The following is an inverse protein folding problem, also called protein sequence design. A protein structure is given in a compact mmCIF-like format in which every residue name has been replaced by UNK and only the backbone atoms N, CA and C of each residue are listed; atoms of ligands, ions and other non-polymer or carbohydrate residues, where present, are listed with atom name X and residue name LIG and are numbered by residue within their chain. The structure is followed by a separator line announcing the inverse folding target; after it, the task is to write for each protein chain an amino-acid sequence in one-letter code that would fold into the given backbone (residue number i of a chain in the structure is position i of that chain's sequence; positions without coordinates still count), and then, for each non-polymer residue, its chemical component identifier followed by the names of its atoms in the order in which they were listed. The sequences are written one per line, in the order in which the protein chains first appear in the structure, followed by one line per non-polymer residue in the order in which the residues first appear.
data_IF_347801402531
#
_entry.id   IF_347801402531
#
_cell.length_a   1.000
_cell.length_b   1.000
_cell.length_c   1.000
_cell.angle_alpha   90.00
_cell.angle_beta   90.00
_cell.angle_gamma   90.00
#
_symmetry.space_group_name_H-M   'P 1'
#
loop_
_entity.id
_entity.type
_entity.pdbx_description
1 polymer ?
#
# COMPACT_ATOMS: atom_id res chain seq x y z
N UNK A 1 -5.93 -17.81 13.86
CA UNK A 1 -6.51 -16.97 13.41
C UNK A 1 -6.25 -15.99 12.27
N UNK A 2 -7.43 -15.25 12.16
CA UNK A 2 -7.42 -15.10 10.72
C UNK A 2 -6.67 -14.55 10.04
N UNK A 3 -6.22 -15.03 8.66
CA UNK A 3 -5.95 -14.07 7.09
C UNK A 3 -7.03 -13.52 6.63
N UNK A 4 -7.68 -12.82 7.73
CA UNK A 4 -9.06 -12.35 6.76
C UNK A 4 -8.80 -11.67 5.23
N UNK A 5 -9.82 -11.23 4.70
CA UNK A 5 -10.26 -11.64 3.26
C UNK A 5 -9.39 -10.07 2.82
N UNK A 6 -9.43 -9.83 2.05
CA UNK A 6 -8.39 -8.95 0.80
C UNK A 6 -8.41 -7.15 1.99
N UNK A 7 -7.02 -6.96 2.68
CA UNK A 7 -6.91 -5.59 3.09
C UNK A 7 -7.43 -4.94 2.20
N UNK A 8 -8.77 -4.44 2.96
CA UNK A 8 -9.93 -3.24 2.51
C UNK A 8 -9.36 -2.02 2.93
N UNK A 9 -8.09 -1.57 2.27
CA UNK A 9 -7.69 -0.51 3.05
C UNK A 9 -7.99 0.60 1.77
N UNK A 10 -9.12 1.44 2.01
CA UNK A 10 -8.77 3.07 2.75
C UNK A 10 -10.17 3.07 3.81
N UNK A 11 -9.37 2.67 4.90
CA UNK A 11 -10.07 3.76 6.21
C UNK A 11 -9.60 5.17 5.65
N UNK A 12 -9.96 6.67 5.82
CA UNK A 12 -9.70 7.52 5.95
C UNK A 12 -8.03 7.27 6.47
N UNK A 13 -6.97 7.72 5.22
CA UNK A 13 -5.42 7.75 5.69
C UNK A 13 -5.12 8.22 6.77
N UNK A 14 -5.05 7.66 7.95
CA UNK A 14 -4.91 8.08 9.34
C UNK A 14 -3.73 8.62 9.55
N UNK A 15 -3.39 10.27 10.30
CA UNK A 15 -2.44 10.45 10.71
C UNK A 15 -1.83 11.56 11.54
N UNK A 16 -2.46 11.06 13.21
CA UNK A 16 -2.53 12.10 13.56
C UNK A 16 -1.34 12.92 14.56
N UNK A 17 -1.28 13.98 14.57
CA UNK A 17 -0.29 15.38 15.11
C UNK A 17 0.34 15.50 14.03
N UNK A 18 -0.09 15.62 12.41
CA UNK A 18 0.40 15.83 11.64
C UNK A 18 -0.51 17.02 11.26
N UNK A 19 0.01 18.44 10.51
CA UNK A 19 -0.39 19.33 10.46
C UNK A 19 -0.15 19.73 8.95
N UNK A 20 -0.70 20.14 8.25
CA UNK A 20 -0.26 20.69 6.82
C UNK A 20 -1.26 21.67 5.82
N UNK A 21 -1.48 21.66 4.70
CA UNK A 21 -2.08 22.26 3.70
C UNK A 21 -2.89 21.50 2.78
N UNK A 22 -4.05 21.46 1.81
CA UNK A 22 -4.97 20.56 1.12
C UNK A 22 -5.02 21.47 -0.02
N UNK A 23 -4.55 20.98 -1.45
CA UNK A 23 -5.03 21.24 -2.56
C UNK A 23 -5.66 20.47 -3.12
N UNK A 24 -7.10 21.31 -3.43
CA UNK A 24 -8.23 20.75 -4.18
C UNK A 24 -7.47 20.87 -5.65
N UNK A 25 -8.76 19.96 -6.29
CA UNK A 25 -8.10 19.99 -7.68
C UNK A 25 -9.62 19.13 -8.43
N UNK A 26 -9.86 19.95 -9.59
CA UNK A 26 -11.19 19.49 -10.55
C UNK A 26 -10.45 18.62 -12.01
N UNK A 27 -9.56 18.38 -11.72
CA UNK A 27 -8.52 17.86 -12.62
C UNK A 27 -7.75 16.31 -12.03
N UNK A 28 -7.73 15.28 -13.00
CA UNK A 28 -7.31 14.22 -12.70
C UNK A 28 -5.46 14.42 -11.68
N UNK A 29 -5.99 13.97 -10.58
CA UNK A 29 -4.24 14.00 -10.02
C UNK A 29 -3.52 12.29 -10.58
N UNK A 30 -2.59 12.87 -11.24
CA UNK A 30 -1.46 12.35 -11.83
C UNK A 30 -0.24 12.26 -11.91
N UNK A 31 0.72 11.53 -12.02
CA UNK A 31 2.21 12.14 -11.91
C UNK A 31 2.65 12.87 -11.93
N UNK A 32 2.58 12.82 -12.97
CA UNK A 32 2.91 14.51 -13.71
C UNK A 32 2.45 15.78 -13.75
N UNK A 33 1.14 15.62 -12.97
CA UNK A 33 0.24 16.57 -12.31
C UNK A 33 1.07 17.29 -10.74
N UNK A 34 1.07 15.74 -10.16
CA UNK A 34 2.12 15.64 -8.72
C UNK A 34 3.57 16.64 -8.85
N UNK A 35 4.18 15.86 -10.16
CA UNK A 35 5.36 16.27 -10.14
C UNK A 35 5.98 18.00 -10.74
N UNK A 36 4.48 18.35 -10.72
CA UNK A 36 4.29 19.64 -11.32
C UNK A 36 4.38 20.90 -10.13
N UNK A 37 3.41 20.29 -9.71
CA UNK A 37 2.49 21.37 -8.72
C UNK A 37 2.11 20.74 -7.42
N UNK A 38 2.75 19.98 -6.42
CA UNK A 38 3.08 19.12 -5.51
C UNK A 38 4.74 18.95 -5.27
N UNK A 39 4.91 18.32 -5.50
CA UNK A 39 6.54 17.34 -5.28
C UNK A 39 7.22 18.76 -5.42
N UNK A 40 7.36 19.85 -5.96
CA UNK A 40 8.75 20.62 -5.58
C UNK A 40 8.21 21.10 -4.26
N UNK A 41 7.21 21.54 -3.62
CA UNK A 41 6.69 22.07 -2.33
C UNK A 41 7.19 21.01 -1.09
N UNK A 42 6.62 19.75 -1.42
CA UNK A 42 6.92 18.84 -0.59
C UNK A 42 8.78 18.51 -0.31
N UNK A 43 9.05 18.55 -1.54
CA UNK A 43 10.47 18.48 -1.72
C UNK A 43 11.34 19.50 -0.88
N UNK A 44 11.00 20.96 -1.35
CA UNK A 44 11.53 22.15 -0.25
C UNK A 44 11.46 21.85 0.95
N UNK A 45 9.87 21.43 1.54
CA UNK A 45 9.65 21.18 3.10
C UNK A 45 10.40 20.14 3.64
N UNK A 46 11.16 19.06 2.98
CA UNK A 46 12.13 18.16 3.35
C UNK A 46 13.73 18.77 3.63
N UNK A 47 13.96 19.44 2.43
CA UNK A 47 15.20 19.74 1.96
C UNK A 47 15.25 21.34 3.58
N UNK A 48 14.38 21.74 4.11
CA UNK A 48 14.19 22.95 5.23
C UNK A 48 14.42 22.10 6.37
N UNK A 49 14.08 20.81 6.30
CA UNK A 49 14.67 19.78 7.67
C UNK A 49 12.82 19.87 8.29
N UNK A 50 11.79 20.42 7.78
CA UNK A 50 10.95 19.70 8.13
C UNK A 50 10.49 18.21 8.79
N UNK A 51 9.68 17.58 9.47
CA UNK A 51 10.00 16.21 10.36
C UNK A 51 8.93 15.55 9.19
N UNK A 52 9.29 14.51 9.58
CA UNK A 52 7.92 13.48 8.44
C UNK A 52 7.19 13.94 7.48
N UNK A 53 7.44 14.98 6.67
CA UNK A 53 7.04 15.15 5.44
C UNK A 53 6.57 14.06 4.65
N UNK A 54 5.14 14.10 4.34
CA UNK A 54 4.33 13.22 4.21
C UNK A 54 3.03 13.87 2.88
N UNK A 55 2.99 12.93 1.68
CA UNK A 55 1.62 13.39 0.62
C UNK A 55 0.48 12.67 0.90
N UNK A 56 -0.75 12.80 0.82
CA UNK A 56 -1.60 11.93 0.73
C UNK A 56 -2.68 12.33 -0.24
N UNK A 57 -3.23 11.39 -0.87
CA UNK A 57 -4.36 11.11 -1.74
C UNK A 57 -5.58 11.61 -1.15
N UNK A 58 -6.58 12.01 -1.25
CA UNK A 58 -8.03 12.25 -0.91
C UNK A 58 -8.65 12.35 -2.04
N UNK A 59 -9.98 12.19 -1.47
CA UNK A 59 -11.36 12.13 -2.47
C UNK A 59 -12.66 12.57 -2.24
N UNK A 60 -13.08 12.87 -0.75
CA UNK A 60 -13.61 13.14 -0.28
C UNK A 60 -13.95 14.54 -0.25
N UNK A 61 -15.34 15.32 -0.84
CA UNK A 61 -15.64 16.63 -1.78
C UNK A 61 -14.50 17.07 -3.00
N UNK A 62 -14.22 15.81 -3.17
CA UNK A 62 -13.43 15.92 -4.70
C UNK A 62 -12.22 15.63 -4.82
N UNK A 63 -11.10 15.34 -5.45
CA UNK A 63 -9.68 14.87 -5.58
C UNK A 63 -9.06 16.29 -4.73
N UNK A 64 -8.04 15.69 -3.78
CA UNK A 64 -7.08 16.92 -3.49
C UNK A 64 -5.81 16.16 -2.84
N UNK A 65 -4.72 16.77 -2.77
CA UNK A 65 -3.55 16.25 -2.49
C UNK A 65 -3.15 16.66 -1.03
N UNK A 66 -2.93 16.35 -0.31
CA UNK A 66 -2.56 17.13 1.65
C UNK A 66 -1.04 17.02 1.13
N UNK A 67 -0.28 18.20 1.65
CA UNK A 67 1.05 18.26 2.07
C UNK A 67 1.06 18.53 3.47
N UNK A 68 1.33 17.50 4.13
CA UNK A 68 1.39 17.66 5.79
C UNK A 68 3.16 16.97 6.28
N UNK A 69 3.11 18.11 7.40
CA UNK A 69 4.73 17.29 7.95
C UNK A 69 4.34 17.06 9.89
N UNK A 70 5.11 16.87 10.53
CA UNK A 70 4.56 16.39 12.15
C UNK A 70 4.20 18.34 12.66
N UNK A 71 3.65 18.03 13.54
CA UNK A 71 3.31 19.74 13.94
C UNK A 71 4.76 19.56 15.30
N UNK A 72 5.55 20.76 14.92
CA UNK A 72 6.65 20.75 16.15
C UNK A 72 7.02 22.55 16.23
N UNK A 73 7.75 22.70 17.60
CA UNK A 73 7.77 24.31 17.61
C UNK A 73 9.13 24.34 16.41
N UNK A 74 8.93 25.72 16.05
CA UNK A 74 9.29 25.84 14.67
C UNK A 74 9.46 25.61 13.67
N UNK A 75 8.17 24.50 13.26
CA UNK A 75 7.84 23.75 12.10
C UNK A 75 7.42 24.66 10.79
N UNK A 76 7.31 23.94 9.72
CA UNK A 76 6.33 25.33 8.54
C UNK A 76 5.82 26.26 8.73
N UNK A 77 5.84 27.22 8.37
CA UNK A 77 4.73 28.26 7.76
C UNK A 77 3.80 28.35 6.85
N UNK A 78 2.53 27.58 7.54
CA UNK A 78 1.57 26.88 6.11
C UNK A 78 0.65 27.63 5.88
N UNK A 79 1.24 29.23 5.83
CA UNK A 79 0.40 30.32 4.80
C UNK A 79 1.62 30.64 3.73
N UNK A 80 2.59 30.33 4.07
CA UNK A 80 3.68 30.37 3.00
C UNK A 80 4.01 29.00 2.25
N UNK A 81 3.55 27.96 2.59
CA UNK A 81 3.17 27.01 1.75
C UNK A 81 2.04 26.75 1.17
N UNK A 82 0.70 27.15 1.97
CA UNK A 82 -0.13 27.33 0.76
C UNK A 82 -0.15 28.64 -0.56
N UNK A 83 0.65 29.41 -0.12
CA UNK A 83 0.96 30.72 -0.98
C UNK A 83 2.14 30.17 -2.72
N UNK A 84 2.52 29.11 -2.16
CA UNK A 84 3.08 28.50 -3.08
C UNK A 84 2.90 26.87 -3.64
N UNK A 85 1.47 26.60 -3.42
CA UNK A 85 0.67 25.27 -3.91
C UNK A 85 -0.10 26.20 -5.23
N UNK A 86 0.04 25.77 -6.45
CA UNK A 86 -0.72 25.93 -7.59
C UNK A 86 -1.64 24.75 -8.24
N UNK A 87 -2.51 24.46 -8.60
CA UNK A 87 -3.04 23.43 -9.08
C UNK A 87 -3.28 23.67 -10.65
N UNK A 88 -2.71 24.65 -11.05
CA UNK A 88 -2.36 25.04 -12.63
C UNK A 88 -3.73 25.63 -13.18
N UNK A 89 -3.83 25.60 -14.34
CA UNK A 89 -4.73 25.93 -15.33
C UNK A 89 -6.04 24.83 -14.95
N UNK A 90 -7.06 25.10 -15.13
CA UNK A 90 -8.50 24.30 -15.63
C UNK A 90 -8.93 23.78 -16.62
N UNK A 91 -8.94 22.86 -17.19
CA UNK A 91 -9.29 22.46 -18.40
C UNK A 91 -10.64 22.17 -18.55
N UNK A 92 -11.53 22.83 -19.23
CA UNK A 92 -13.05 22.59 -18.89
C UNK A 92 -13.25 21.22 -19.26
N UNK A 93 -13.10 20.98 -20.62
CA UNK A 93 -13.71 19.39 -21.15
C UNK A 93 -12.78 18.40 -20.40
N UNK A 94 -11.87 18.68 -19.53
CA UNK A 94 -11.02 17.40 -18.62
C UNK A 94 -11.58 17.36 -16.54
N UNK A 95 -12.35 18.58 -16.99
CA UNK A 95 -12.73 19.14 -15.73
C UNK A 95 -13.37 17.58 -14.94
N UNK A 96 -13.52 17.31 -13.47
CA UNK A 96 -14.51 16.55 -13.29
C UNK A 96 -16.09 17.43 -12.74
N UNK A 97 -17.42 17.23 -12.83
CA UNK A 97 -18.39 17.85 -12.86
C UNK A 97 -19.16 16.99 -11.43
N UNK A 98 -19.96 17.64 -10.85
CA UNK A 98 -20.16 16.98 -9.75
C UNK A 98 -21.50 15.60 -10.20
N UNK A 99 -21.93 15.63 -10.69
CA UNK A 99 -22.50 14.81 -11.48
C UNK A 99 -21.62 13.14 -12.01
N UNK A 100 -20.58 13.87 -12.72
CA UNK A 100 -19.66 11.93 -12.77
C UNK A 100 -19.03 11.92 -11.62
N UNK A 101 -18.45 12.72 -11.15
CA UNK A 101 -17.97 12.61 -9.64
C UNK A 101 -18.90 11.62 -8.80
N UNK A 102 -20.12 11.82 -8.63
CA UNK A 102 -20.86 11.02 -7.51
C UNK A 102 -21.26 10.19 -7.42
N UNK A 103 -21.37 9.06 -8.48
CA UNK A 103 -20.79 7.57 -8.32
C UNK A 103 -19.78 7.01 -8.06
N UNK A 104 -18.48 7.63 -8.19
CA UNK A 104 -16.87 7.19 -8.11
C UNK A 104 -17.37 7.46 -6.42
N UNK A 105 -17.45 8.75 -6.18
CA UNK A 105 -17.15 8.96 -4.71
C UNK A 105 -18.64 7.85 -3.78
N UNK A 106 -19.83 7.79 -3.91
CA UNK A 106 -20.84 6.70 -3.65
C UNK A 106 -20.15 5.47 -3.59
N UNK A 107 -19.11 4.53 -4.67
CA UNK A 107 -18.34 3.37 -4.55
C UNK A 107 -17.47 3.68 -3.48
N UNK A 108 -16.59 4.99 -3.79
CA UNK A 108 -15.08 4.70 -2.23
C UNK A 108 -16.07 4.84 -1.14
N UNK A 109 -17.67 5.92 -0.64
CA UNK A 109 -17.61 5.52 0.41
C UNK A 109 -18.57 4.36 1.00
N UNK A 110 -18.54 3.84 0.06
CA UNK A 110 -18.65 2.68 0.30
C UNK A 110 -18.03 1.75 0.63
N UNK A 111 -16.88 1.54 0.18
CA UNK A 111 -15.59 0.42 0.57
C UNK A 111 -15.16 0.92 1.52
N UNK A 112 -14.95 1.92 1.80
CA UNK A 112 -14.41 2.94 2.92
C UNK A 112 -14.84 3.21 4.36
N UNK A 113 -16.52 2.94 4.37
CA UNK A 113 -17.22 2.83 5.24
C UNK A 113 -17.24 4.51 5.53
N UNK A 114 -17.13 5.66 4.47
CA UNK A 114 -17.16 6.83 4.68
C UNK A 114 -18.85 7.27 4.83
N UNK A 115 -19.57 7.80 5.12
CA UNK A 115 -21.17 8.40 4.88
C UNK A 115 -21.01 9.76 4.34
N UNK A 116 -21.82 9.92 3.57
CA UNK A 116 -22.57 11.33 2.68
C UNK A 116 -22.94 12.44 3.37
N UNK A 117 -22.57 13.49 3.33
CA UNK A 117 -22.71 14.12 1.65
C UNK A 117 -20.92 14.17 1.21
N UNK A 118 -21.07 13.50 -0.02
CA UNK A 118 -19.73 13.70 -0.56
C UNK A 118 -19.67 14.97 -1.83
N UNK A 119 -20.56 15.63 -2.01
CA UNK A 119 -20.38 16.94 -2.39
C UNK A 119 -21.27 17.72 -1.29
N UNK A 120 -20.88 19.24 -1.63
CA UNK A 120 -20.09 20.09 -2.90
C UNK A 120 -19.16 19.45 -2.85
N UNK A 121 -18.51 19.33 -4.51
CA UNK A 121 -16.87 19.80 -5.19
C UNK A 121 -16.42 21.14 -4.29
N UNK A 122 -15.40 20.97 -3.70
CA UNK A 122 -14.15 22.06 -3.66
C UNK A 122 -13.86 22.60 -5.39
N UNK A 123 -13.59 23.58 -4.90
CA UNK A 123 -13.23 24.76 -6.22
C UNK A 123 -12.11 23.92 -6.67
N UNK A 124 -11.29 24.54 -8.00
CA UNK A 124 -10.02 24.38 -8.21
C UNK A 124 -9.24 25.00 -7.95
N UNK A 125 -8.10 24.51 -7.43
CA UNK A 125 -7.36 25.64 -6.86
C UNK A 125 -7.25 25.90 -5.13
N UNK A 126 -8.03 25.54 -5.00
CA UNK A 126 -8.88 25.95 -3.56
C UNK A 126 -7.53 25.25 -2.52
N UNK A 127 -7.59 26.00 -1.60
CA UNK A 127 -6.06 25.49 -0.91
C UNK A 127 -6.97 26.11 0.88
N UNK A 128 -6.37 24.84 1.64
CA UNK A 128 -7.16 24.45 2.88
C UNK A 128 -5.93 24.17 3.68
N UNK A 129 -6.22 24.57 5.18
CA UNK A 129 -5.26 23.98 6.21
C UNK A 129 -5.79 22.97 6.44
N UNK A 130 -4.66 21.99 7.06
CA UNK A 130 -5.44 20.49 7.62
C UNK A 130 -4.77 20.71 9.08
N UNK A 131 -5.44 20.45 9.57
CA UNK A 131 -4.83 20.49 11.39
C UNK A 131 -5.04 19.26 11.81
N UNK A 132 -5.04 19.08 12.97
CA UNK A 132 -5.25 18.25 13.88
C UNK A 132 -6.29 16.72 13.77
N UNK A 133 -7.04 17.91 13.88
CA UNK A 133 -8.70 17.53 14.10
C UNK A 133 -9.02 16.80 12.48
N UNK A 134 -8.59 17.51 11.58
CA UNK A 134 -8.40 16.57 9.86
C UNK A 134 -7.46 15.07 9.76
N UNK A 135 -6.68 15.18 10.25
CA UNK A 135 -5.56 14.00 10.33
C UNK A 135 -6.19 13.26 11.95
N UNK A 136 -6.71 13.32 12.52
CA UNK A 136 -7.59 12.58 13.55
C UNK A 136 -7.28 10.79 13.24
N UNK A 137 -7.19 9.92 13.79
CA UNK A 137 -7.16 8.74 13.30
C UNK A 137 -7.84 7.50 13.89
N UNK A 138 -8.72 6.83 13.43
CA UNK A 138 -9.19 5.53 14.19
C UNK A 138 -8.70 5.10 15.31
N UNK A 139 -7.01 4.43 14.93
CA UNK A 139 -6.44 3.65 15.99
C UNK A 139 -5.05 4.98 15.96
N UNK A 140 -5.43 5.80 17.04
CA UNK A 140 -4.41 6.77 17.44
C UNK A 140 -2.95 5.75 17.64
N UNK A 141 -3.35 4.79 18.36
CA UNK A 141 -1.84 3.87 19.09
C UNK A 141 -0.74 3.68 17.57
N UNK A 142 -1.83 3.64 16.67
CA UNK A 142 -0.69 3.06 15.29
C UNK A 142 -0.08 5.02 14.49
N UNK A 143 -0.34 5.64 14.77
CA UNK A 143 0.21 6.78 14.57
C UNK A 143 1.23 7.41 14.54
N UNK A 144 2.19 7.12 15.24
CA UNK A 144 3.57 6.99 15.47
C UNK A 144 4.59 6.31 14.68
N UNK A 145 3.76 4.84 14.16
CA UNK A 145 4.25 3.97 13.37
C UNK A 145 4.12 4.46 11.77
N UNK A 146 2.73 5.28 11.16
CA UNK A 146 2.18 5.49 10.20
C UNK A 146 3.57 6.57 9.64
N UNK A 147 3.69 7.76 11.07
CA UNK A 147 4.55 8.97 10.63
C UNK A 147 5.67 8.69 10.64
N UNK A 148 6.89 7.83 11.25
CA UNK A 148 7.67 6.86 10.71
C UNK A 148 7.76 6.51 9.31
N UNK A 149 6.64 5.72 9.19
CA UNK A 149 6.90 4.32 8.29
C UNK A 149 6.76 6.02 6.46
N UNK A 150 5.81 6.67 6.77
CA UNK A 150 5.20 7.22 5.37
C UNK A 150 6.30 8.49 5.76
N UNK A 151 6.88 8.81 6.42
CA UNK A 151 8.15 9.75 6.34
C UNK A 151 9.29 9.40 5.47
N UNK A 152 9.70 7.78 5.57
CA UNK A 152 11.25 7.52 5.49
C UNK A 152 10.02 7.34 4.17
N UNK A 153 9.21 7.05 3.58
CA UNK A 153 8.59 6.30 2.43
C UNK A 153 8.77 7.69 1.35
N UNK A 154 8.53 9.01 1.76
CA UNK A 154 8.20 10.34 1.30
C UNK A 154 9.61 10.43 0.19
N UNK A 155 10.72 10.05 0.55
CA UNK A 155 11.88 10.32 -0.59
C UNK A 155 11.53 9.32 -1.68
N UNK A 156 12.01 8.05 -1.52
CA UNK A 156 11.44 6.99 -3.15
C UNK A 156 9.98 7.71 -3.74
N UNK A 157 8.61 7.81 -3.05
CA UNK A 157 7.83 8.03 -3.72
C UNK A 157 8.11 9.56 -4.38
N UNK A 158 8.39 10.51 -3.94
CA UNK A 158 8.70 12.02 -4.54
C UNK A 158 9.63 11.56 -5.92
N UNK A 159 10.78 10.62 -5.62
CA UNK A 159 11.31 10.39 -6.72
C UNK A 159 10.44 9.56 -8.20
N UNK A 160 9.87 8.76 -7.74
CA UNK A 160 9.15 7.73 -8.33
C UNK A 160 7.82 8.45 -9.13
N UNK A 161 7.33 9.56 -8.48
CA UNK A 161 6.14 10.50 -9.22
C UNK A 161 7.03 11.35 -10.20
N UNK A 162 8.13 11.89 -9.93
CA UNK A 162 9.22 12.25 -11.43
C UNK A 162 9.50 11.74 -11.94
N UNK A 163 10.34 10.05 -11.68
CA UNK A 163 10.44 9.45 -12.46
C UNK A 163 9.32 9.19 -14.06
N UNK A 164 8.10 8.30 -13.16
CA UNK A 164 7.24 8.14 -13.66
C UNK A 164 6.42 9.45 -15.07
N UNK A 165 6.73 10.60 -14.29
CA UNK A 165 6.44 12.15 -14.91
C UNK A 165 6.84 12.14 -16.24
N UNK A 166 8.59 11.98 -15.88
CA UNK A 166 9.50 12.25 -17.00
C UNK A 166 9.10 10.68 -17.87
N UNK A 167 9.40 9.77 -17.75
CA UNK A 167 9.14 8.21 -18.18
C UNK A 167 8.48 7.45 -17.71
N UNK A 168 6.83 8.05 -18.75
CA UNK A 168 5.93 6.96 -17.74
C UNK A 168 5.85 5.84 -18.61
N UNK A 169 6.51 5.30 -19.98
CA UNK A 169 6.90 3.47 -19.81
C UNK A 169 7.82 2.68 -19.03
N UNK A 170 8.39 3.83 -18.07
CA UNK A 170 9.02 2.93 -17.07
C UNK A 170 7.91 2.88 -15.47
N UNK A 171 6.57 3.21 -15.73
CA UNK A 171 6.07 2.61 -14.34
C UNK A 171 5.76 1.45 -14.19
N UNK A 172 5.66 0.16 -14.94
CA UNK A 172 5.82 -0.79 -14.13
C UNK A 172 6.66 -1.52 -14.09
N UNK A 173 7.97 -1.44 -14.06
CA UNK A 173 9.49 -1.57 -14.03
C UNK A 173 9.72 -0.90 -12.45
N UNK A 174 9.22 0.33 -12.12
CA UNK A 174 9.66 1.36 -11.05
C UNK A 174 8.73 0.64 -10.12
N UNK A 175 7.48 0.60 -10.20
CA UNK A 175 6.73 -0.10 -9.64
C UNK A 175 7.20 -1.72 -8.99
N UNK A 176 7.47 -2.30 -10.08
CA UNK A 176 8.27 -4.04 -9.77
C UNK A 176 9.18 -3.81 -8.89
N UNK A 177 9.97 -2.62 -9.14
CA UNK A 177 11.56 -2.63 -8.31
C UNK A 177 11.04 -2.14 -6.34
N UNK A 178 9.61 -1.54 -6.43
CA UNK A 178 8.97 -0.91 -5.12
C UNK A 178 8.78 -2.39 -4.62
N UNK A 179 8.10 -2.95 -4.99
CA UNK A 179 7.09 -4.50 -4.62
C UNK A 179 8.21 -5.47 -4.38
N UNK A 180 9.38 -5.50 -5.14
CA UNK A 180 10.45 -6.32 -4.60
C UNK A 180 11.32 -6.00 -3.70
N UNK A 181 11.65 -5.16 -3.40
CA UNK A 181 12.24 -4.63 -2.28
C UNK A 181 11.46 -4.43 -0.62
N UNK A 182 10.02 -4.33 -1.22
CA UNK A 182 8.98 -4.39 0.23
C UNK A 182 9.27 -6.38 0.21
N UNK A 183 9.20 -6.93 -0.75
CA UNK A 183 8.70 -8.36 0.07
C UNK A 183 10.20 -8.63 0.37
N UNK A 184 11.55 -8.17 0.00
CA UNK A 184 12.79 -8.67 0.74
C UNK A 184 12.95 -8.36 1.98
N UNK A 185 12.21 -7.19 2.51
CA UNK A 185 11.80 -7.50 4.13
C UNK A 185 11.48 -8.54 4.91
N UNK A 186 11.00 -9.46 4.21
CA UNK A 186 10.26 -10.47 4.86
C UNK A 186 11.84 -11.44 5.23
N UNK A 187 12.16 -11.92 6.77
CA UNK A 187 12.87 -12.37 7.47
C UNK A 187 14.19 -13.68 6.35
N UNK A 188 12.55 -14.39 5.98
CA UNK A 188 13.54 -15.25 5.25
C UNK A 188 13.63 -15.04 3.45
N UNK A 189 13.71 -13.65 3.06
CA UNK A 189 13.76 -12.89 1.89
C UNK A 189 12.13 -13.15 1.17
N UNK A 190 12.94 -12.40 -0.31
CA UNK A 190 12.17 -12.66 -1.36
C UNK A 190 11.13 -14.07 -1.83
N UNK A 191 11.88 -14.67 -1.74
CA UNK A 191 11.24 -15.80 -2.09
C UNK A 191 10.02 -16.80 -0.74
N UNK A 192 9.68 -16.05 0.18
CA UNK A 192 8.91 -15.99 1.36
C UNK A 192 8.11 -14.87 1.46
N UNK A 193 8.71 -13.80 1.31
CA UNK A 193 8.33 -12.60 1.41
C UNK A 193 6.79 -12.06 0.57
N UNK A 194 7.18 -13.01 -1.09
CA UNK A 194 5.84 -12.70 -1.85
C UNK A 194 4.80 -13.72 -1.75
N UNK A 195 4.77 -14.37 -0.53
CA UNK A 195 3.58 -15.28 -0.10
C UNK A 195 2.63 -14.38 0.58
N UNK A 196 2.85 -13.15 1.28
CA UNK A 196 2.01 -12.09 1.68
C UNK A 196 1.45 -11.08 0.05
N UNK A 197 2.31 -10.50 -0.82
CA UNK A 197 1.01 -10.47 -2.27
C UNK A 197 0.53 -11.49 -2.92
N UNK A 198 0.65 -12.64 -3.03
CA UNK A 198 -0.12 -13.88 -3.25
C UNK A 198 -1.36 -14.00 -2.65
N UNK A 199 -1.12 -13.95 -1.84
CA UNK A 199 -2.62 -14.16 -0.22
C UNK A 199 -3.32 -12.85 -0.40
N UNK A 200 -2.68 -11.62 -0.73
CA UNK A 200 -3.66 -10.41 -1.08
C UNK A 200 -4.57 -10.42 -2.77
N UNK A 201 -3.50 -10.93 -3.46
CA UNK A 201 -4.33 -11.06 -4.96
C UNK A 201 -5.17 -12.38 -4.77
N UNK A 202 -4.51 -13.60 -4.68
CA UNK A 202 -5.90 -14.73 -4.76
C UNK A 202 -7.03 -14.26 -3.43
N UNK A 203 -6.96 -13.09 -2.57
CA UNK A 203 -7.85 -12.92 -1.75
C UNK A 203 -8.97 -11.86 -2.48
N UNK A 204 -8.49 -11.44 -3.62
CA UNK A 204 -9.06 -10.22 -4.26
C UNK A 204 -10.36 -11.28 -5.24
N UNK A 205 -9.30 -12.33 -6.05
CA UNK A 205 -9.96 -13.42 -6.88
C UNK A 205 -11.37 -14.07 -6.51
N UNK A 206 -10.47 -14.30 -4.97
CA UNK A 206 -12.19 -15.13 -4.50
C UNK A 206 -13.60 -13.99 -4.26
N UNK A 207 -13.04 -13.25 -3.76
CA UNK A 207 -14.26 -11.81 -3.76
C UNK A 207 -14.49 -11.49 -4.72
N UNK A 208 -13.92 -11.86 -6.05
CA UNK A 208 -14.39 -11.32 -7.41
C UNK A 208 -14.91 -12.42 -8.37
N UNK A 209 -14.20 -13.25 -7.55
CA UNK A 209 -15.07 -14.43 -8.37
C UNK A 209 -16.77 -14.79 -8.90
N UNK A 210 -17.33 -14.13 -7.33
CA UNK A 210 -19.09 -14.63 -8.16
C UNK A 210 -19.38 -13.60 -9.39
N UNK A 211 -18.74 -12.39 -9.81
CA UNK A 211 -18.87 -11.77 -11.09
C UNK A 211 -18.05 -11.95 -11.77
N UNK A 212 -16.32 -12.73 -11.92
CA UNK A 212 -15.89 -12.68 -13.04
C UNK A 212 -14.62 -13.03 -12.26
N UNK A 213 -14.22 -13.75 -13.10
CA UNK A 213 -12.66 -14.14 -13.21
C UNK A 213 -11.82 -13.25 -14.14
N UNK A 214 -10.69 -12.94 -12.95
CA UNK A 214 -9.88 -11.97 -13.92
C UNK A 214 -8.44 -12.62 -13.91
N UNK A 215 -8.22 -13.80 -13.32
CA UNK A 215 -7.21 -14.55 -13.62
C UNK A 215 -6.57 -14.79 -15.31
N UNK A 216 -7.04 -15.01 -16.21
CA UNK A 216 -6.85 -14.53 -17.87
C UNK A 216 -6.20 -13.46 -18.18
N UNK A 217 -7.11 -12.36 -17.47
CA UNK A 217 -6.54 -10.92 -17.98
C UNK A 217 -5.43 -10.88 -17.23
N UNK A 218 -4.78 -11.09 -16.21
CA UNK A 218 -3.31 -11.16 -15.53
C UNK A 218 -2.18 -12.17 -16.07
N UNK A 219 -2.77 -12.87 -16.74
CA UNK A 219 -1.61 -13.69 -17.26
C UNK A 219 -1.52 -13.45 -18.66
N UNK A 220 -2.19 -12.91 -19.14
CA UNK A 220 -2.04 -12.15 -20.53
C UNK A 220 -1.45 -10.64 -20.54
N UNK A 221 -1.30 -10.13 -19.20
CA UNK A 221 -0.54 -9.28 -19.19
C UNK A 221 0.50 -9.08 -18.42
N UNK A 222 0.75 -10.61 -18.00
CA UNK A 222 2.16 -10.72 -17.41
C UNK A 222 2.88 -10.96 -18.38
N UNK A 223 2.58 -11.93 -19.17
CA UNK A 223 3.42 -12.36 -20.67
C UNK A 223 4.03 -11.47 -21.28
N UNK A 224 3.30 -9.80 -21.44
CA UNK A 224 3.92 -8.75 -22.04
C UNK A 224 4.97 -8.18 -21.07
N UNK A 225 4.76 -8.25 -20.14
CA UNK A 225 5.55 -8.03 -19.20
C UNK A 225 6.86 -8.62 -18.67
N UNK A 226 6.45 -9.87 -18.45
CA UNK A 226 6.93 -10.66 -17.99
C UNK A 226 9.13 -10.78 -18.36
N UNK A 227 9.44 -10.43 -19.28
CA UNK A 227 10.77 -10.17 -19.81
C UNK A 227 11.43 -9.09 -18.91
N UNK A 228 11.13 -7.62 -18.47
CA UNK A 228 10.99 -6.65 -17.57
C UNK A 228 10.97 -6.94 -15.74
N UNK A 229 10.24 -7.90 -15.60
CA UNK A 229 9.84 -7.85 -14.52
C UNK A 229 10.86 -9.63 -14.08
N UNK A 230 11.23 -10.13 -14.84
CA UNK A 230 12.06 -11.17 -14.37
C UNK A 230 13.54 -9.92 -14.05
N UNK A 231 14.13 -9.92 -14.91
CA UNK A 231 15.18 -8.47 -15.04
C UNK A 231 15.18 -7.92 -13.40
N UNK A 232 13.93 -7.62 -13.26
CA UNK A 232 14.10 -6.71 -11.49
C UNK A 232 14.10 -7.98 -10.28
N UNK A 233 13.42 -9.13 -10.35
CA UNK A 233 13.74 -10.01 -9.71
C UNK A 233 14.94 -10.37 -9.68
N UNK A 234 15.45 -11.07 -10.94
CA UNK A 234 16.92 -11.30 -10.70
C UNK A 234 17.91 -10.35 -10.20
N UNK A 235 17.79 -9.11 -10.39
CA UNK A 235 18.46 -7.89 -9.80
C UNK A 235 18.50 -7.84 -8.67
N UNK A 236 17.22 -8.35 -8.31
CA UNK A 236 16.87 -8.01 -6.29
C UNK A 236 17.48 -9.38 -5.74
N UNK A 237 17.75 -10.34 -6.26
CA UNK A 237 18.01 -11.76 -5.75
C UNK A 237 19.69 -11.63 -6.27
N UNK A 238 19.86 -10.67 -7.11
CA UNK A 238 22.00 -10.94 -7.18
C UNK A 238 22.30 -9.83 -6.50
N UNK A 239 21.38 -8.80 -5.45
CA UNK A 239 21.63 -7.82 -4.88
C UNK A 239 22.59 -6.77 -5.68
N UNK A 240 22.37 -6.70 -7.44
CA UNK A 240 22.55 -5.50 -8.52
C UNK A 240 21.53 -4.73 -8.66
N UNK A 241 20.90 -3.90 -7.89
CA UNK A 241 19.76 -2.80 -7.96
C UNK A 241 19.61 -1.61 -7.99
N UNK A 242 18.94 -1.02 -8.97
CA UNK A 242 19.25 0.33 -9.32
C UNK A 242 19.24 1.61 -8.25
N UNK A 243 19.40 2.78 -8.78
CA UNK A 243 19.59 4.07 -8.01
C UNK A 243 18.34 4.19 -6.83
N UNK A 244 17.22 3.84 -7.59
CA UNK A 244 15.68 3.69 -7.35
C UNK A 244 15.40 2.75 -6.61
N UNK A 245 15.60 1.56 -7.02
CA UNK A 245 15.27 -0.01 -5.87
C UNK A 245 16.15 0.30 -4.71
N UNK A 246 17.18 0.49 -4.74
CA UNK A 246 18.18 1.24 -3.82
C UNK A 246 17.63 1.91 -2.66
N UNK A 247 16.85 3.04 -3.03
CA UNK A 247 16.17 4.07 -2.09
C UNK A 247 14.62 3.46 -1.18
N UNK A 248 14.50 2.47 -2.33
CA UNK A 248 12.95 1.54 -1.61
C UNK A 248 13.78 0.62 -0.31
N UNK A 249 14.53 0.02 -0.91
CA UNK A 249 15.03 -0.61 -0.03
C UNK A 249 16.05 0.00 1.31
N UNK A 250 16.25 1.00 1.26
CA UNK A 250 16.42 1.91 2.20
C UNK A 250 15.49 2.06 3.08
N UNK A 251 14.56 2.44 2.87
CA UNK A 251 13.34 3.23 3.28
C UNK A 251 12.30 1.99 3.74
N UNK A 252 12.44 0.88 3.18
CA UNK A 252 11.99 -0.17 3.92
C UNK A 252 12.66 -1.09 4.75
N UNK A 253 13.95 -0.88 4.79
CA UNK A 253 14.71 -1.58 6.00
C UNK A 253 14.83 -1.08 7.30
N UNK A 254 14.82 0.65 6.94
CA UNK A 254 14.86 1.70 8.31
C UNK A 254 13.31 1.50 9.03
N UNK A 255 12.10 1.44 8.11
CA UNK A 255 10.98 0.90 8.43
C UNK A 255 10.76 -0.33 9.32
N UNK A 256 11.41 -1.05 8.37
CA UNK A 256 11.00 -2.46 9.20
C UNK A 256 11.56 -2.97 10.28
N UNK A 257 12.63 -2.41 10.47
CA UNK A 257 13.85 -2.18 11.75
C UNK A 257 12.99 -1.46 12.70
N UNK A 258 12.11 -0.24 12.43
CA UNK A 258 11.68 0.81 13.90
C UNK A 258 10.66 -0.19 13.90
N UNK A 259 9.76 -0.62 13.08
CA UNK A 259 8.21 -1.79 13.52
C UNK A 259 9.12 -2.94 14.16
N UNK A 260 9.67 -3.91 13.74
CA UNK A 260 9.93 -4.84 14.87
C UNK A 260 10.44 -4.32 16.08
N UNK A 261 11.36 -3.43 16.01
CA UNK A 261 11.61 -2.65 17.49
C UNK A 261 10.24 -2.84 18.40
N UNK A 262 9.18 -2.31 17.78
CA UNK A 262 8.00 -2.35 18.43
C UNK A 262 7.34 -3.11 18.50
N UNK A 263 7.15 -4.57 17.84
CA UNK A 263 7.44 -5.58 17.98
C UNK A 263 7.99 -5.96 19.01
N UNK A 264 8.90 -6.01 19.01
CA UNK A 264 9.88 -6.87 19.99
C UNK A 264 9.32 -6.14 21.93
N UNK A 265 9.41 -4.94 21.90
CA UNK A 265 8.26 -3.81 23.26
C UNK A 265 6.80 -4.31 22.93
N UNK A 266 6.06 -5.12 22.40
CA UNK A 266 4.83 -5.21 22.58
C UNK A 266 3.76 -4.39 22.01
N UNK A 267 4.15 -3.04 21.66
CA UNK A 267 3.48 -2.01 21.40
C UNK A 267 2.71 -2.42 19.78
N UNK A 268 3.62 -3.07 18.83
CA UNK A 268 3.09 -3.23 17.78
C UNK A 268 2.46 -5.08 17.63
N UNK A 269 1.22 -5.21 18.04
CA UNK A 269 0.94 -6.00 17.68
C UNK A 269 -0.27 -6.93 16.42
N UNK A 270 -0.46 -7.77 16.25
CA UNK A 270 -1.77 -8.18 15.42
C UNK A 270 -2.78 -8.34 15.60
N UNK A 271 -3.30 -8.12 17.03
CA UNK A 271 -4.50 -7.58 17.90
C UNK A 271 -4.74 -6.37 17.53
N UNK A 272 -3.84 -5.19 17.57
CA UNK A 272 -3.73 -4.00 17.23
C UNK A 272 -3.87 -3.70 15.87
N UNK A 273 -3.40 -4.64 14.67
CA UNK A 273 -3.75 -4.12 13.51
C UNK A 273 -5.01 -4.65 13.27
N UNK A 274 -5.57 -5.48 13.85
CA UNK A 274 -6.95 -6.58 13.53
C UNK A 274 -8.37 -5.30 13.84
N UNK A 275 -7.44 -4.53 15.05
CA UNK A 275 -8.47 -3.44 15.50
C UNK A 275 -8.69 -2.45 15.07
N UNK A 276 -8.42 -1.98 13.87
CA UNK A 276 -8.12 -1.08 13.08
C UNK A 276 -9.81 -1.22 12.02
N UNK A 277 -10.20 -2.40 12.04
CA UNK A 277 -11.15 -2.86 10.96
C UNK A 277 -12.63 -3.34 11.91
N UNK A 278 -12.52 -3.13 13.12
CA UNK A 278 -13.52 -3.40 14.35
C UNK A 278 -14.56 -2.95 13.93
N UNK A 279 -16.04 -3.58 13.73
CA UNK A 279 -17.30 -3.07 13.96
C UNK A 279 -17.28 -2.23 12.65
N UNK A 280 -16.55 -2.10 11.55
CA UNK A 280 -16.78 -1.95 10.38
C UNK A 280 -18.08 -2.67 9.85
N UNK A 281 -19.42 -2.18 8.92
CA UNK A 281 -20.34 -3.32 8.72
C UNK A 281 -19.34 -3.58 7.40
N UNK A 282 -19.54 -4.72 7.10
CA UNK A 282 -19.28 -5.28 5.97
C UNK A 282 -19.92 -5.68 4.93
N UNK A 283 -21.66 -5.59 5.53
CA UNK A 283 -22.34 -6.42 4.87
C UNK A 283 -23.02 -5.95 3.23
N UNK A 284 -22.46 -4.56 3.39
CA UNK A 284 -22.56 -4.23 1.92
C UNK A 284 -21.31 -3.70 0.75
N UNK A 285 -20.47 -4.88 1.26
CA UNK A 285 -18.72 -4.45 0.64
C UNK A 285 -18.29 -5.72 -0.90
N UNK A 286 -19.78 -6.46 -1.19
CA UNK A 286 -19.33 -7.36 -1.91
C UNK A 286 -18.76 -6.41 -3.47
N UNK A 287 -18.52 -7.72 -4.27
CA UNK A 287 -17.67 -7.03 -5.69
C UNK A 287 -18.95 -5.89 -6.25
N UNK A 288 -18.12 -4.82 -7.07
CA UNK A 288 -19.67 -4.43 -8.13
C UNK A 288 -20.50 -5.40 -9.27
N UNK A 289 -21.83 -4.94 -9.10
CA UNK A 289 -22.01 -5.83 -9.69
C UNK A 289 -23.09 -7.05 -8.79
N UNK A 290 -22.03 -7.07 -7.70
CA UNK A 290 -22.68 -8.22 -6.63
C UNK A 290 -22.08 -7.70 -5.14
N UNK A 291 -22.96 -6.45 -4.69
CA UNK A 291 -22.66 -5.74 -3.28
C UNK A 291 -22.74 -6.33 -2.08
N UNK A 292 -24.12 -7.65 -2.28
CA UNK A 292 -24.21 -8.00 -0.86
C UNK A 292 -23.77 -9.74 -0.68
N UNK A 293 -22.50 -9.62 -1.80
CA UNK A 293 -22.43 -10.92 -2.06
C UNK A 293 -20.52 -10.92 -1.09
N UNK A 294 -20.91 -11.56 0.15
CA UNK A 294 -19.59 -10.94 0.62
C UNK A 294 -19.13 -12.60 1.19
N UNK A 295 -17.73 -12.29 1.02
CA UNK A 295 -16.81 -13.60 1.41
C UNK A 295 -17.45 -14.09 3.12
N UNK A 296 -17.60 -14.89 3.17
CA UNK A 296 -18.10 -16.06 4.19
C UNK A 296 -17.16 -17.07 5.15
N UNK A 297 -16.77 -17.10 6.35
CA UNK A 297 -16.13 -17.21 6.90
C UNK A 297 -14.76 -16.34 7.44
N UNK A 298 -13.31 -16.58 8.05
CA UNK A 298 -12.73 -15.81 8.45
C UNK A 298 -11.33 -15.81 7.71
N UNK A 299 -11.76 -16.70 6.24
CA UNK A 299 -10.69 -16.77 5.88
C UNK A 299 -11.32 -16.74 4.11
N UNK A 300 -10.34 -16.12 3.21
CA UNK A 300 -10.84 -16.13 2.00
C UNK A 300 -10.54 -17.82 1.36
N UNK A 301 -11.92 -17.90 0.53
CA UNK A 301 -12.06 -19.10 0.17
C UNK A 301 -11.39 -19.13 -1.53
N UNK A 302 -9.99 -19.72 -1.17
CA UNK A 302 -8.88 -20.13 -2.38
C UNK A 302 -7.71 -21.31 -1.96
N UNK A 303 -7.29 -21.93 -3.24
CA UNK A 303 -6.11 -22.85 -3.03
C UNK A 303 -5.08 -22.04 -2.17
N UNK A 304 -4.47 -21.36 -2.28
CA UNK A 304 -3.55 -20.67 -1.57
C UNK A 304 -3.83 -20.81 -0.32
N UNK A 305 -5.18 -20.03 0.16
CA UNK A 305 -5.52 -19.80 1.44
C UNK A 305 -5.53 -21.41 2.47
N UNK A 306 -6.35 -21.93 1.70
CA UNK A 306 -6.29 -23.28 2.14
C UNK A 306 -5.13 -24.19 2.47
N UNK A 307 -4.44 -24.31 1.71
CA UNK A 307 -2.98 -24.80 1.69
C UNK A 307 -2.45 -23.82 2.58
N UNK A 308 -1.81 -22.73 2.72
CA UNK A 308 -1.76 -22.33 3.91
C UNK A 308 -1.72 -22.43 5.59
N UNK A 309 -3.26 -22.58 5.29
CA UNK A 309 -4.02 -22.79 6.56
C UNK A 309 -3.65 -24.58 6.82
N UNK A 310 -3.63 -25.31 6.19
CA UNK A 310 -3.28 -26.76 6.50
C UNK A 310 -1.67 -27.09 6.63
N UNK A 311 -0.92 -25.85 6.23
CA UNK A 311 0.55 -26.00 6.63
C UNK A 311 0.35 -25.90 8.30
N UNK A 312 -0.48 -25.20 9.04
CA UNK A 312 -0.38 -25.11 9.95
C UNK A 312 0.43 -23.37 10.63
N UNK A 313 1.10 -22.74 9.50
CA UNK A 313 2.50 -21.74 9.73
C UNK A 313 1.04 -20.47 10.00
N UNK A 314 0.00 -20.81 9.77
CA UNK A 314 -1.12 -19.30 10.01
C UNK A 314 -1.40 -19.87 11.76
N UNK A 315 -1.71 -21.06 12.45
CA UNK A 315 -1.90 -20.96 13.59
C UNK A 315 -1.55 -20.57 14.96
N UNK A 316 -0.71 -20.29 14.47
CA UNK A 316 0.62 -19.32 15.14
C UNK A 316 1.31 -18.12 14.57
N UNK A 317 1.02 -17.09 14.51
CA UNK A 317 1.74 -15.96 13.66
C UNK A 317 2.97 -15.87 14.67
N UNK A 318 3.81 -15.97 13.37
CA UNK A 318 4.97 -15.00 14.66
C UNK A 318 4.96 -13.72 14.72
N UNK A 319 5.05 -13.00 15.49
CA UNK A 319 5.00 -11.66 15.78
C UNK A 319 5.39 -10.35 14.91
N UNK A 320 6.60 -10.56 14.33
CA UNK A 320 7.30 -10.12 13.49
C UNK A 320 6.61 -9.71 12.69
N UNK A 321 5.19 -10.43 12.09
CA UNK A 321 4.52 -10.64 11.02
C UNK A 321 3.77 -9.17 10.73
N UNK A 322 3.19 -8.71 12.24
CA UNK A 322 3.13 -7.32 12.63
C UNK A 322 3.26 -6.68 11.26
N UNK A 323 4.56 -6.32 11.83
CA UNK A 323 5.48 -5.27 11.48
C UNK A 323 5.56 -5.44 9.76
N UNK A 324 5.45 -6.59 8.84
CA UNK A 324 5.69 -6.57 7.85
C UNK A 324 4.26 -6.35 7.39
N UNK A 325 3.30 -6.87 7.79
CA UNK A 325 1.73 -6.40 7.38
C UNK A 325 1.49 -5.16 7.89
N UNK A 326 1.39 -3.99 9.06
CA UNK A 326 1.66 -2.82 8.97
C UNK A 326 2.80 -2.09 7.57
N UNK A 327 3.85 -2.68 7.51
CA UNK A 327 4.74 -1.98 6.07
C UNK A 327 3.76 -1.90 4.91
N UNK A 328 3.75 -2.76 4.45
CA UNK A 328 2.66 -3.50 3.35
C UNK A 328 1.70 -2.64 3.29
N UNK A 329 0.56 -2.48 4.25
CA UNK A 329 -0.34 -1.63 4.32
C UNK A 329 -0.10 -0.19 3.99
N UNK A 330 0.69 -0.14 4.54
CA UNK A 330 1.43 1.90 5.04
C UNK A 330 2.08 2.06 3.16
N UNK A 331 2.50 1.31 2.27
CA UNK A 331 2.80 1.48 0.98
C UNK A 331 2.31 1.02 -0.16
N UNK A 332 1.06 0.35 0.44
CA UNK A 332 -0.13 0.04 -0.55
C UNK A 332 -1.23 1.57 -0.31
N UNK A 333 -1.22 2.15 0.94
CA UNK A 333 -1.91 3.22 1.03
C UNK A 333 -1.32 4.79 0.04
N UNK A 334 0.19 4.24 -0.55
CA UNK A 334 0.46 5.51 -0.86
C UNK A 334 0.39 4.96 -2.77
N UNK A 335 0.13 3.97 -3.17
CA UNK A 335 -0.36 3.52 -4.80
C UNK A 335 -1.15 4.46 -5.22
N UNK A 336 -2.01 4.99 -4.61
CA UNK A 336 -2.73 6.20 -5.82
C UNK A 336 -2.13 7.48 -5.98
N UNK A 337 -1.39 7.91 -5.04
CA UNK A 337 -0.36 9.06 -5.57
C UNK A 337 0.19 8.23 -6.95
N UNK A 338 0.39 7.77 -6.84
CA UNK A 338 1.40 6.89 -8.74
C UNK A 338 0.36 6.58 -9.43
N UNK A 339 -0.88 6.88 -9.30
CA UNK A 339 -2.20 6.62 -10.16
C UNK A 339 -2.21 4.74 -10.53
N UNK A 340 -1.51 4.15 -9.46
CA UNK A 340 -1.95 2.33 -9.08
C UNK A 340 -3.28 2.34 -8.63
N UNK A 341 -4.01 1.96 -9.61
CA UNK A 341 -5.69 1.75 -9.19
C UNK A 341 -5.71 0.24 -8.18
N UNK A 342 -6.43 -0.08 -7.90
CA UNK A 342 -6.50 -1.15 -6.73
C UNK A 342 -6.45 -2.52 -8.01
N UNK A 343 -6.67 -2.09 -9.27
CA UNK A 343 -6.74 -3.60 -9.77
C UNK A 343 -5.65 -3.56 -10.28
N UNK A 344 -4.65 -2.43 -10.14
CA UNK A 344 -3.22 -2.70 -10.95
C UNK A 344 -2.44 -3.02 -9.70
N UNK A 345 -2.63 -2.77 -8.29
CA UNK A 345 -2.25 -2.88 -6.91
C UNK A 345 -2.13 -4.56 -7.15
N UNK A 346 -3.47 -5.60 -7.41
CA UNK A 346 -3.60 -6.79 -7.36
C UNK A 346 -2.55 -7.51 -8.46
N UNK A 347 -3.02 -7.01 -9.36
CA UNK A 347 -2.04 -7.29 -10.85
C UNK A 347 -0.71 -7.37 -10.19
N UNK A 348 0.23 -6.28 -9.26
CA UNK A 348 1.53 -6.18 -9.71
C UNK A 348 1.62 -7.37 -8.10
N UNK A 349 0.82 -7.65 -7.46
CA UNK A 349 0.78 -8.76 -6.53
C UNK A 349 1.12 -10.24 -7.39
N UNK A 350 0.41 -10.35 -8.24
CA UNK A 350 0.44 -11.56 -9.10
C UNK A 350 1.43 -11.54 -9.73
N UNK A 351 1.59 -10.48 -10.49
CA UNK A 351 3.13 -10.55 -10.90
C UNK A 351 4.17 -10.53 -10.50
N UNK A 352 4.31 -10.07 -9.52
CA UNK A 352 5.58 -10.66 -8.60
C UNK A 352 5.59 -11.49 -7.94
N UNK A 353 4.33 -12.58 -7.15
CA UNK A 353 4.44 -13.63 -6.96
C UNK A 353 4.76 -14.75 -8.22
N UNK A 354 3.99 -14.51 -9.16
CA UNK A 354 4.26 -15.71 -10.09
C UNK A 354 5.89 -15.21 -10.75
N UNK A 355 6.59 -14.18 -10.69
CA UNK A 355 7.65 -13.93 -11.59
C UNK A 355 9.06 -14.36 -10.27
N UNK A 356 8.26 -14.11 -9.30
CA UNK A 356 9.72 -15.02 -8.26
C UNK A 356 9.51 -16.47 -8.28
N UNK A 357 8.20 -17.17 -8.48
CA UNK A 357 8.46 -18.74 -9.28
C UNK A 357 8.88 -19.14 -10.40
N UNK A 358 8.77 -18.69 -11.03
CA UNK A 358 9.43 -18.40 -12.65
C UNK A 358 11.23 -18.37 -12.48
N UNK A 359 11.72 -17.27 -11.73
CA UNK A 359 12.90 -17.04 -11.14
C UNK A 359 13.76 -18.24 -10.70
N UNK A 360 12.63 -18.70 -9.33
CA UNK A 360 13.37 -19.58 -8.69
C UNK A 360 13.51 -20.79 -9.00
N UNK A 361 12.26 -21.33 -10.25
CA UNK A 361 12.25 -22.73 -11.01
C UNK A 361 11.53 -23.18 -9.80
N UNK A 362 10.76 -23.31 -8.95
CA UNK A 362 10.09 -23.72 -7.99
C UNK A 362 8.47 -22.85 -7.48
N UNK A 363 7.72 -23.90 -7.64
CA UNK A 363 6.00 -22.86 -7.17
C UNK A 363 6.47 -23.01 -5.57
N UNK A 364 5.36 -22.20 -5.65
CA UNK A 364 5.21 -21.47 -3.72
C UNK A 364 4.45 -22.91 -3.14
N UNK A 365 4.03 -23.59 -3.75
CA UNK A 365 3.40 -25.08 -3.45
C UNK A 365 4.55 -25.91 -2.72
N UNK A 366 5.52 -26.32 -3.66
CA UNK A 366 6.66 -26.80 -3.62
C UNK A 366 7.68 -26.37 -2.39
N UNK A 367 7.85 -24.94 -2.17
CA UNK A 367 8.22 -24.24 -1.21
C UNK A 367 7.09 -23.84 0.21
N UNK A 368 6.06 -24.19 0.49
CA UNK A 368 5.60 -24.19 1.62
C UNK A 368 5.65 -25.77 1.50
N UNK A 369 5.47 -26.90 0.74
CA UNK A 369 5.86 -28.43 1.56
C UNK A 369 6.90 -28.70 1.72
N UNK A 370 8.33 -28.02 1.51
CA UNK A 370 9.14 -28.14 1.83
C UNK A 370 9.57 -27.27 3.13
N UNK A 371 9.10 -26.51 3.47
CA UNK A 371 9.20 -25.61 4.54
C UNK A 371 8.73 -26.10 5.96
N UNK A 372 7.02 -27.45 5.62
CA UNK A 372 6.56 -27.60 6.27
C UNK A 372 7.20 -29.16 7.08
N UNK A 373 7.49 -30.02 6.02
CA UNK A 373 8.74 -30.52 6.47
C UNK A 373 9.76 -30.53 6.92
N UNK A 374 10.92 -29.25 6.41
CA UNK A 374 11.43 -28.89 7.47
C UNK A 374 11.27 -28.73 8.48
N UNK A 375 9.93 -28.21 9.22
CA UNK A 375 9.43 -27.89 10.56
C UNK A 375 9.50 -29.10 10.71
N UNK A 376 8.28 -30.14 10.49
CA UNK A 376 8.20 -31.38 11.06
C UNK A 376 9.08 -32.12 11.15
N UNK A 377 10.39 -32.09 10.57
CA UNK A 377 11.98 -33.12 10.71
C UNK A 377 12.45 -32.08 12.15
N UNK A 378 12.52 -30.64 12.27
CA UNK A 378 12.85 -30.35 13.26
C UNK A 378 12.01 -30.45 14.91
N UNK A 379 10.59 -30.86 14.53
CA UNK A 379 10.26 -30.86 15.72
C UNK A 379 10.33 -32.31 16.38
N UNK A 380 10.47 -33.55 15.06
CA UNK A 380 11.08 -34.90 15.63
C UNK A 380 12.29 -35.14 16.43
N UNK A 381 13.36 -34.17 16.46
CA UNK A 381 14.70 -34.31 16.99
C UNK A 381 14.60 -33.64 17.96
N UNK A 382 14.47 -34.10 19.48
CA UNK A 382 14.59 -33.27 20.42
C UNK A 382 15.73 -33.35 21.23
N UNK A 383 16.58 -34.49 20.46
CA UNK A 383 18.25 -35.36 21.17
C UNK A 383 19.12 -34.31 20.42
N UNK A 384 19.43 -33.08 19.93
CA UNK A 384 20.53 -32.99 19.94
C UNK A 384 22.31 -33.38 20.76
N UNK A 385 22.42 -34.45 20.12
CA UNK A 385 23.44 -35.07 20.74
C UNK A 385 24.39 -35.20 19.05
N UNK A 386 25.60 -34.53 18.66
CA UNK A 386 26.50 -34.27 17.50
C UNK A 386 27.25 -35.30 18.17
N UNK A 387 27.92 -36.28 17.44
CA UNK A 387 29.16 -36.45 17.28
C UNK A 387 30.12 -35.82 16.59
#
# INVERSE_FOLDING_TARGET
MGVEAPERTAVKPDSAGLTGVRLHTRMPVTPAWLARHVVPVARALSERGAPAVQLRRGWLHGPHVDVLALAVPGGPDWTEVADLLDAGPLDPPRALTEEAYLEQAREFGRLEAVQPPYLPLHEHGAVSRVGPADTASREPRLDQFRTVVLGALNKPLLRMIEGIAAEPATATVRLAEAFAALVDTHFLGPAYGVFSPRSHVEAFLAWAAPTKDVRPVFQDRLAKDAPRLRTVVEQRLSGEVSAGAAEWRTAFAYSSGALESAVAAGTLTLDLLDSVTDGVDRSEMGPPGATRVVPQGDQPDSDFHRAVGESGVVADPSRWFAAFRLLTNLFYEQLPLLTVSPMQRYYMCFAIAETVDDVLGVSWQDRLNDRRDRMAGAAADPTGVTR
#
